data_IF_645525778383
#
_entry.id   IF_645525778383
#
_cell.length_a   1.000
_cell.length_b   1.000
_cell.length_c   1.000
_cell.angle_alpha   90.00
_cell.angle_beta   90.00
_cell.angle_gamma   90.00
#
_symmetry.space_group_name_H-M   'P 1'
#
loop_
_entity.id
_entity.type
_entity.pdbx_description
1 polymer ?
#
# COMPACT_ATOMS: atom_id res chain seq x y z
N UNK A 1 15.06 8.38 -9.45
CA UNK A 1 16.42 9.47 -8.69
C UNK A 1 15.46 9.30 -7.13
N UNK A 2 15.65 8.07 -6.68
CA UNK A 2 14.86 8.19 -5.09
C UNK A 2 15.53 9.43 -4.39
N UNK A 3 15.10 10.47 -3.88
CA UNK A 3 15.57 11.21 -2.93
C UNK A 3 16.31 10.56 -1.67
N UNK A 4 17.86 10.33 -1.67
CA UNK A 4 17.98 9.25 -0.14
C UNK A 4 17.45 9.68 0.74
N UNK A 5 16.33 8.84 1.34
CA UNK A 5 16.56 8.49 2.08
C UNK A 5 17.65 7.16 2.63
N UNK A 6 18.72 8.16 3.38
CA UNK A 6 19.75 7.04 3.61
C UNK A 6 19.28 6.27 4.72
N UNK A 7 18.76 5.03 3.90
CA UNK A 7 18.00 3.75 4.72
C UNK A 7 19.38 2.62 5.76
N UNK A 8 20.71 3.09 5.03
CA UNK A 8 21.74 2.70 5.83
C UNK A 8 22.05 2.92 7.22
N UNK A 9 21.48 3.92 7.82
CA UNK A 9 21.20 4.69 9.39
C UNK A 9 20.10 4.18 10.33
N UNK A 10 19.83 3.45 9.94
CA UNK A 10 17.97 3.11 10.53
C UNK A 10 18.04 1.87 10.34
N UNK A 11 18.99 1.05 11.74
CA UNK A 11 18.30 0.12 12.46
C UNK A 11 18.48 -1.37 11.31
N UNK A 12 19.76 -1.33 11.12
CA UNK A 12 19.81 -2.14 9.90
C UNK A 12 19.90 -4.39 10.19
N UNK A 13 19.98 -4.40 11.56
CA UNK A 13 19.49 -5.84 12.31
C UNK A 13 19.27 -5.18 13.61
N UNK A 14 18.36 -5.94 14.41
CA UNK A 14 18.13 -6.60 15.63
C UNK A 14 18.32 -7.70 15.56
N UNK A 15 19.01 -8.45 15.87
CA UNK A 15 19.25 -9.94 16.37
C UNK A 15 18.55 -10.03 17.91
N UNK A 16 17.34 -10.13 18.04
CA UNK A 16 17.07 -9.35 19.30
C UNK A 16 16.75 -10.85 19.88
N UNK A 17 17.27 -10.31 20.63
CA UNK A 17 17.46 -11.71 21.78
C UNK A 17 15.61 -11.80 22.14
N UNK A 18 14.93 -12.11 22.94
CA UNK A 18 14.08 -12.90 23.11
C UNK A 18 13.56 -11.72 24.25
N UNK A 19 14.53 -11.27 25.20
CA UNK A 19 14.53 -9.87 26.12
C UNK A 19 13.99 -8.85 25.09
N UNK A 20 14.63 -8.02 24.12
CA UNK A 20 14.84 -7.15 23.70
C UNK A 20 13.44 -6.87 22.80
N UNK A 21 13.20 -8.02 22.39
CA UNK A 21 11.71 -8.27 21.94
C UNK A 21 10.67 -7.55 22.67
N UNK A 22 10.72 -8.41 23.93
CA UNK A 22 9.66 -7.66 24.55
C UNK A 22 9.71 -6.40 24.92
N UNK A 23 10.67 -5.50 25.28
CA UNK A 23 10.80 -4.37 26.02
C UNK A 23 9.99 -3.69 24.47
N UNK A 24 10.71 -4.02 23.18
CA UNK A 24 10.49 -3.12 21.77
C UNK A 24 8.84 -3.06 21.78
N UNK A 25 7.88 -4.66 22.15
CA UNK A 25 6.69 -4.70 22.18
C UNK A 25 6.15 -3.98 23.40
N UNK A 26 6.20 -3.80 24.39
CA UNK A 26 6.13 -2.86 25.81
C UNK A 26 5.81 -1.21 25.73
N UNK A 27 6.54 -1.14 24.60
CA UNK A 27 6.52 0.47 23.75
C UNK A 27 5.11 0.58 23.54
N UNK A 28 4.45 1.55 24.32
CA UNK A 28 3.06 1.92 23.48
C UNK A 28 3.23 3.08 22.87
N UNK A 29 4.29 3.16 21.79
CA UNK A 29 4.51 4.47 21.17
C UNK A 29 3.19 4.36 19.70
N UNK A 30 2.51 5.70 19.54
CA UNK A 30 1.50 5.61 18.67
C UNK A 30 1.68 5.00 17.06
N UNK A 31 3.16 5.00 16.82
CA UNK A 31 3.07 4.69 15.60
C UNK A 31 4.60 3.39 15.92
N UNK A 32 4.10 2.15 15.02
CA UNK A 32 5.41 0.53 14.98
C UNK A 32 5.71 0.74 13.51
N UNK A 33 6.65 0.65 12.97
CA UNK A 33 6.89 0.17 11.34
C UNK A 33 7.50 -1.22 11.86
N UNK A 34 6.91 -2.32 11.31
CA UNK A 34 7.56 -3.37 10.53
C UNK A 34 8.20 -3.40 9.17
N UNK A 35 9.48 -3.69 9.47
CA UNK A 35 10.05 -3.49 8.13
C UNK A 35 10.55 -5.15 7.93
N UNK A 36 9.83 -5.78 7.04
CA UNK A 36 10.18 -7.32 6.05
C UNK A 36 10.99 -6.99 5.02
N UNK A 37 12.05 -6.41 4.75
CA UNK A 37 12.93 -6.52 3.78
C UNK A 37 13.62 -7.67 3.72
N UNK A 38 13.81 -8.15 2.41
CA UNK A 38 14.64 -9.21 1.87
C UNK A 38 14.14 -9.97 0.89
N UNK A 39 14.68 -9.82 -0.08
CA UNK A 39 14.74 -10.59 -1.44
C UNK A 39 14.69 -11.99 -0.93
N UNK A 40 13.46 -12.53 -1.11
CA UNK A 40 12.86 -14.22 -0.60
C UNK A 40 13.70 -15.30 -1.41
N UNK A 41 13.99 -14.59 -2.75
CA UNK A 41 14.71 -15.07 -3.86
C UNK A 41 15.80 -15.36 -4.09
N UNK A 42 16.63 -13.92 -3.33
CA UNK A 42 18.43 -14.00 -3.72
C UNK A 42 19.03 -14.76 -2.34
N UNK A 43 18.15 -14.73 -1.05
CA UNK A 43 19.24 -15.93 0.39
C UNK A 43 18.82 -17.37 -0.07
N UNK A 44 19.96 -17.47 0.79
CA UNK A 44 19.79 -19.31 0.80
C UNK A 44 18.47 -19.74 1.37
N UNK A 45 18.10 -20.72 0.83
CA UNK A 45 16.38 -21.59 1.21
C UNK A 45 16.63 -21.68 2.98
N UNK A 46 17.65 -22.21 3.47
CA UNK A 46 17.90 -22.28 4.88
C UNK A 46 18.03 -21.07 5.58
N UNK A 47 18.23 -19.69 5.15
CA UNK A 47 18.11 -18.30 5.94
C UNK A 47 16.80 -18.27 5.65
N UNK A 48 16.23 -17.98 4.32
CA UNK A 48 14.65 -17.40 3.82
C UNK A 48 13.63 -18.53 5.37
N UNK A 49 14.20 -20.08 5.55
CA UNK A 49 13.29 -20.39 6.25
C UNK A 49 13.45 -19.98 7.91
N UNK A 50 14.62 -20.06 8.57
CA UNK A 50 15.02 -19.66 9.84
C UNK A 50 14.15 -18.13 9.61
N UNK A 51 14.45 -17.00 8.52
CA UNK A 51 13.63 -16.33 9.03
C UNK A 51 12.17 -16.27 8.98
N UNK A 52 11.44 -16.83 8.29
CA UNK A 52 10.49 -17.00 8.32
C UNK A 52 9.70 -17.92 9.99
N UNK A 53 10.86 -18.73 10.58
CA UNK A 53 10.40 -19.36 11.47
C UNK A 53 10.25 -18.52 12.76
N UNK A 54 10.94 -17.39 12.66
CA UNK A 54 11.64 -16.38 13.70
C UNK A 54 10.23 -15.40 13.50
N UNK A 55 9.52 -14.97 12.41
CA UNK A 55 8.96 -14.08 12.05
C UNK A 55 7.57 -14.68 12.80
N UNK A 56 7.11 -16.34 12.49
CA UNK A 56 5.96 -16.63 12.76
C UNK A 56 6.06 -17.03 14.58
N UNK A 57 7.54 -17.25 14.94
CA UNK A 57 7.79 -17.34 16.77
C UNK A 57 6.94 -16.03 17.42
N UNK A 58 7.27 -14.92 16.71
CA UNK A 58 6.52 -13.50 16.94
C UNK A 58 5.70 -12.94 16.33
N UNK A 59 4.39 -13.86 16.04
CA UNK A 59 3.03 -13.31 15.13
C UNK A 59 2.09 -12.68 15.84
N UNK A 60 2.05 -13.00 17.08
CA UNK A 60 1.63 -12.42 18.38
C UNK A 60 1.65 -11.26 18.53
N UNK A 61 3.04 -10.33 18.65
CA UNK A 61 3.97 -8.97 18.74
C UNK A 61 3.33 -8.34 17.85
N UNK A 62 4.20 -9.24 16.48
CA UNK A 62 4.18 -8.48 15.31
C UNK A 62 2.73 -7.98 14.74
N UNK A 63 1.45 -8.51 15.42
CA UNK A 63 -0.14 -7.82 14.91
C UNK A 63 0.15 -6.57 15.67
N UNK A 64 0.57 -6.11 16.74
CA UNK A 64 0.66 -4.81 17.31
C UNK A 64 1.12 -3.33 16.51
N UNK A 65 1.63 -3.79 15.45
CA UNK A 65 2.11 -2.75 14.46
C UNK A 65 1.41 -2.07 13.69
N UNK A 66 1.54 -1.08 13.83
CA UNK A 66 0.56 -0.06 13.13
C UNK A 66 1.40 0.40 11.27
N UNK A 67 2.30 -0.23 11.02
CA UNK A 67 2.74 0.12 9.65
C UNK A 67 3.64 -0.88 9.48
N UNK A 68 3.49 -1.63 8.49
CA UNK A 68 3.97 -2.57 7.25
C UNK A 68 4.58 -2.64 6.24
N UNK A 69 5.69 -2.46 6.06
CA UNK A 69 6.69 -2.29 5.19
C UNK A 69 7.70 -3.89 4.17
N UNK A 70 6.86 -4.26 3.49
CA UNK A 70 7.84 -5.54 3.11
C UNK A 70 7.69 -5.43 1.57
N UNK A 71 8.95 -6.73 1.25
CA UNK A 71 9.00 -7.11 -0.13
C UNK A 71 7.41 -7.23 -1.09
N UNK A 72 7.78 -8.62 -0.78
CA UNK A 72 6.31 -9.45 -0.44
C UNK A 72 5.66 -10.26 0.25
N UNK A 73 4.82 -11.07 0.11
CA UNK A 73 4.03 -11.37 0.64
C UNK A 73 3.93 -13.10 0.24
N UNK A 74 4.83 -13.71 -0.39
CA UNK A 74 4.21 -14.59 -1.50
C UNK A 74 4.20 -16.16 -0.52
N UNK A 75 4.93 -16.04 1.15
CA UNK A 75 4.32 -17.11 1.64
C UNK A 75 3.13 -17.62 1.94
N UNK A 76 2.30 -18.50 2.46
CA UNK A 76 1.40 -18.56 2.95
C UNK A 76 1.12 -18.15 4.42
N UNK A 77 2.45 -18.24 5.31
CA UNK A 77 2.43 -17.47 6.76
C UNK A 77 2.47 -15.83 6.70
N UNK A 78 3.42 -15.57 5.47
CA UNK A 78 3.41 -13.99 5.34
C UNK A 78 1.83 -13.54 4.91
N UNK A 79 1.40 -14.24 4.05
CA UNK A 79 -0.40 -13.81 3.50
C UNK A 79 -0.99 -13.43 4.36
N UNK A 80 -1.20 -14.92 5.53
CA UNK A 80 -1.55 -15.08 6.44
C UNK A 80 -1.76 -13.80 8.11
N UNK A 81 -0.34 -13.86 8.05
CA UNK A 81 0.34 -12.63 9.13
C UNK A 81 -0.21 -11.39 8.79
N UNK A 82 -0.69 -11.04 7.16
CA UNK A 82 -0.46 -9.89 6.67
C UNK A 82 -2.12 -9.17 6.85
N UNK A 83 -2.99 -10.38 6.40
CA UNK A 83 -4.81 -10.66 6.57
C UNK A 83 -4.43 -10.69 8.23
N UNK A 84 -4.50 -11.21 9.23
CA UNK A 84 -5.16 -11.17 10.42
C UNK A 84 -4.43 -9.75 10.90
N UNK A 85 -2.81 -8.82 10.89
CA UNK A 85 -2.55 -7.81 11.12
C UNK A 85 -3.67 -6.45 10.75
N UNK A 86 -4.42 -6.43 9.32
CA UNK A 86 -5.61 -6.29 8.41
C UNK A 86 -7.04 -6.15 9.43
N UNK A 87 -6.96 -7.51 9.64
CA UNK A 87 -8.62 -8.10 10.50
C UNK A 87 -8.35 -7.50 12.10
N UNK A 88 -7.32 -7.19 12.71
CA UNK A 88 -7.10 -6.05 13.83
C UNK A 88 -7.43 -4.64 13.76
N UNK A 89 -7.54 -4.02 12.86
CA UNK A 89 -7.96 -2.80 12.34
C UNK A 89 -6.98 -1.78 13.12
N UNK A 90 -5.42 -2.47 13.48
CA UNK A 90 -4.28 -1.54 14.02
C UNK A 90 -2.95 -1.48 13.10
N UNK A 91 -3.56 -1.86 11.83
CA UNK A 91 -2.99 -1.73 10.64
C UNK A 91 -2.88 -0.08 9.95
N UNK A 92 -2.11 0.83 9.97
CA UNK A 92 -2.43 2.30 9.13
C UNK A 92 -1.49 2.14 7.81
N UNK A 93 -0.38 1.97 7.92
CA UNK A 93 -0.11 1.86 6.64
C UNK A 93 0.55 0.44 6.14
N UNK A 94 0.48 0.19 5.08
CA UNK A 94 0.92 -0.89 4.08
C UNK A 94 1.63 -0.43 2.77
N UNK A 95 3.16 -0.85 2.78
CA UNK A 95 3.97 -0.84 1.65
C UNK A 95 4.39 -2.37 1.51
N UNK A 96 4.13 -2.47 0.21
CA UNK A 96 4.41 -3.80 -0.75
C UNK A 96 5.07 -3.29 -1.84
N UNK A 97 6.42 -4.17 -2.10
CA UNK A 97 7.52 -3.50 -3.39
C UNK A 97 6.66 -4.31 -4.27
N UNK A 98 6.66 -6.00 -4.06
CA UNK A 98 6.38 -6.90 -5.88
C UNK A 98 4.69 -6.98 -5.14
N UNK A 99 4.05 -7.31 -6.69
CA UNK A 99 2.76 -7.48 -6.90
C UNK A 99 2.32 -9.07 -5.67
N UNK A 100 1.28 -8.79 -5.37
CA UNK A 100 0.90 -10.20 -4.71
C UNK A 100 -0.49 -10.74 -5.56
N UNK A 101 0.01 -11.82 -5.42
CA UNK A 101 -1.24 -12.51 -6.07
C UNK A 101 -2.10 -12.47 -5.05
N UNK A 102 -3.24 -11.49 -5.44
CA UNK A 102 -3.90 -11.19 -4.83
C UNK A 102 -5.21 -12.06 -5.23
N UNK A 103 -5.90 -13.33 -4.45
CA UNK A 103 -6.22 -14.15 -4.20
C UNK A 103 -7.79 -14.17 -4.06
N UNK A 104 -8.29 -12.75 -2.87
CA UNK A 104 -8.88 -12.16 -2.22
C UNK A 104 -8.89 -10.24 -2.59
N UNK A 105 -9.59 -9.70 -3.48
CA UNK A 105 -9.09 -8.32 -3.81
C UNK A 105 -10.38 -7.93 -2.92
N UNK A 106 -11.38 -8.28 -2.59
CA UNK A 106 -11.99 -8.06 -1.42
C UNK A 106 -11.45 -7.88 -0.30
N UNK A 107 -10.63 -8.81 0.45
CA UNK A 107 -10.14 -7.92 1.75
C UNK A 107 -8.97 -6.98 1.69
N UNK A 108 -8.47 -6.71 0.89
CA UNK A 108 -7.84 -5.68 0.56
C UNK A 108 -8.41 -4.08 0.68
N UNK A 109 -9.28 -4.33 -0.30
CA UNK A 109 -10.58 -3.32 -0.54
C UNK A 109 -11.18 -2.72 0.59
N UNK A 110 -11.95 -4.21 1.80
CA UNK A 110 -12.35 -3.79 2.59
C UNK A 110 -11.32 -3.07 3.99
N UNK A 111 -9.97 -3.47 4.47
CA UNK A 111 -8.91 -3.02 4.56
C UNK A 111 -8.36 -2.01 4.03
N UNK A 112 -8.31 -1.49 2.81
CA UNK A 112 -8.35 0.15 2.51
C UNK A 112 -9.25 1.21 3.35
N UNK A 113 -10.29 0.75 3.17
CA UNK A 113 -11.34 1.91 3.77
C UNK A 113 -11.92 1.16 5.04
N UNK A 114 -11.24 0.68 5.82
CA UNK A 114 -11.50 0.51 7.36
C UNK A 114 -11.16 1.67 7.59
N UNK A 115 -11.63 1.85 8.94
CA UNK A 115 -11.14 3.15 10.12
C UNK A 115 -9.97 3.36 10.52
N UNK A 116 -8.83 2.71 10.16
CA UNK A 116 -7.54 2.33 10.61
C UNK A 116 -6.51 2.42 9.55
N UNK A 117 -6.97 2.15 8.26
CA UNK A 117 -6.31 2.51 7.44
C UNK A 117 -6.03 4.06 6.62
N UNK A 118 -4.70 4.43 6.12
CA UNK A 118 -4.43 5.91 5.97
C UNK A 118 -3.59 5.94 4.28
N UNK A 119 -2.81 4.59 4.14
CA UNK A 119 -1.59 4.23 3.39
C UNK A 119 -1.74 2.98 3.14
N UNK A 120 -1.94 2.50 1.30
CA UNK A 120 -1.47 1.57 0.54
C UNK A 120 -0.86 1.85 -0.30
N UNK A 121 0.06 1.11 -0.50
CA UNK A 121 1.38 0.94 -1.86
C UNK A 121 1.10 -0.46 -1.71
N UNK A 122 0.94 -0.95 -3.11
CA UNK A 122 1.42 -1.79 -3.43
C UNK A 122 1.78 -2.19 -5.19
N UNK A 123 2.77 -2.87 -5.42
CA UNK A 123 2.13 -3.31 -6.96
C UNK A 123 1.12 -4.16 -7.36
N UNK A 124 -0.11 -3.22 -7.39
CA UNK A 124 -1.51 -3.88 -7.70
C UNK A 124 -1.31 -4.32 -8.82
N UNK A 125 -0.89 -4.32 -9.86
CA UNK A 125 -0.55 -5.43 -10.77
C UNK A 125 -0.88 -6.64 -11.09
N UNK A 126 -1.69 -7.10 -11.63
CA UNK A 126 -2.01 -8.52 -12.33
C UNK A 126 -0.71 -8.72 -12.68
N UNK A 127 0.18 -9.44 -12.54
CA UNK A 127 1.26 -10.09 -13.26
C UNK A 127 2.12 -9.30 -14.31
N UNK A 128 3.14 -8.47 -14.07
CA UNK A 128 3.35 -8.17 -15.15
C UNK A 128 4.21 -9.15 -15.81
N UNK A 129 3.92 -9.52 -17.14
CA UNK A 129 4.05 -10.99 -18.04
C UNK A 129 5.76 -11.27 -18.18
N UNK A 130 5.82 -12.26 -17.89
CA UNK A 130 7.04 -12.64 -17.89
C UNK A 130 7.02 -12.24 -19.25
N UNK A 131 8.11 -11.36 -19.80
CA UNK A 131 8.49 -11.11 -21.03
C UNK A 131 8.34 -12.14 -22.69
N UNK A 132 7.98 -13.41 -22.12
CA UNK A 132 8.28 -14.14 -23.17
C UNK A 132 6.61 -15.51 -22.98
N UNK A 133 5.83 -15.08 -21.98
CA UNK A 133 4.23 -15.84 -21.89
C UNK A 133 3.77 -14.83 -22.96
N UNK A 134 3.57 -15.42 -23.93
CA UNK A 134 2.47 -14.84 -24.89
C UNK A 134 0.67 -15.38 -25.22
N UNK A 135 0.59 -16.16 -24.20
CA UNK A 135 -0.79 -16.63 -24.81
C UNK A 135 -1.89 -16.96 -23.43
N UNK A 136 -1.81 -16.45 -21.94
CA UNK A 136 -2.53 -16.03 -21.41
C UNK A 136 -3.71 -14.89 -21.05
N UNK A 137 -4.90 -14.56 -21.24
CA UNK A 137 -5.70 -13.97 -21.28
C UNK A 137 -5.84 -13.83 -20.23
N UNK A 138 -5.30 -13.22 -19.10
CA UNK A 138 -5.47 -13.35 -17.75
C UNK A 138 -6.86 -12.24 -17.71
N UNK A 139 -8.01 -12.47 -17.36
CA UNK A 139 -8.69 -11.71 -16.59
C UNK A 139 -7.64 -10.54 -15.94
N UNK A 140 -7.63 -9.37 -16.83
CA UNK A 140 -7.11 -8.42 -15.97
C UNK A 140 -8.00 -7.73 -14.37
N UNK A 141 -7.62 -8.53 -13.51
CA UNK A 141 -8.12 -7.87 -12.00
C UNK A 141 -7.76 -6.83 -12.15
N UNK A 142 -8.43 -5.68 -12.17
CA UNK A 142 -7.42 -4.53 -11.61
C UNK A 142 -8.08 -4.01 -10.51
N UNK A 143 -8.26 -4.72 -9.74
CA UNK A 143 -8.32 -4.07 -8.38
C UNK A 143 -8.72 -2.45 -7.89
N UNK A 144 -8.18 -1.94 -8.64
CA UNK A 144 -8.23 -0.40 -8.37
C UNK A 144 -9.88 -0.21 -8.73
N UNK A 145 -10.42 -0.85 -10.06
CA UNK A 145 -11.81 -0.48 -9.97
C UNK A 145 -12.72 -0.85 -8.92
N UNK A 146 -11.95 -2.12 -7.99
CA UNK A 146 -13.16 -2.25 -6.99
C UNK A 146 -13.08 -1.65 -5.91
N UNK A 147 -11.51 -0.78 -6.03
CA UNK A 147 -11.47 0.65 -4.64
C UNK A 147 -12.42 2.00 -5.32
N UNK A 148 -12.51 2.22 -6.55
CA UNK A 148 -13.13 3.01 -7.46
C UNK A 148 -14.61 2.50 -6.95
N UNK A 149 -15.18 1.58 -7.43
CA UNK A 149 -16.26 1.05 -7.37
C UNK A 149 -16.83 1.12 -6.08
N UNK A 150 -16.17 0.52 -4.84
CA UNK A 150 -16.68 0.57 -3.33
C UNK A 150 -16.30 2.00 -3.45
N UNK A 151 -15.74 3.11 -3.45
CA UNK A 151 -15.92 4.38 -2.50
C UNK A 151 -17.48 5.00 -3.29
N UNK A 152 -17.44 4.85 -4.61
CA UNK A 152 -18.61 5.11 -5.07
C UNK A 152 -20.29 4.95 -4.31
N UNK A 153 -20.13 3.93 -3.88
CA UNK A 153 -21.12 3.25 -3.05
C UNK A 153 -21.20 3.54 -1.59
N UNK A 154 -19.77 4.05 -0.96
CA UNK A 154 -20.07 4.07 0.37
C UNK A 154 -20.37 5.79 0.43
N UNK A 155 -20.80 6.21 1.83
CA UNK A 155 -20.96 7.73 2.12
C UNK A 155 -19.71 8.06 2.11
N UNK A 156 -19.41 9.25 1.58
CA UNK A 156 -18.01 9.69 1.50
C UNK A 156 -17.49 10.34 2.75
N UNK A 157 -18.65 11.53 3.62
CA UNK A 157 -18.58 12.02 4.94
C UNK A 157 -17.95 11.08 5.49
N UNK A 158 -17.84 10.06 5.98
CA UNK A 158 -17.14 8.56 6.92
C UNK A 158 -15.43 8.64 6.50
N UNK A 159 -15.49 9.10 5.33
CA UNK A 159 -14.16 8.78 4.68
C UNK A 159 -13.16 9.49 5.14
N UNK A 160 -12.37 8.98 6.00
CA UNK A 160 -11.32 9.50 6.55
C UNK A 160 -9.68 9.73 5.30
N UNK A 161 -9.53 11.05 4.53
CA UNK A 161 -8.63 10.74 3.78
C UNK A 161 -7.52 9.75 3.58
N UNK A 162 -7.10 9.24 2.47
CA UNK A 162 -6.37 7.91 2.34
C UNK A 162 -5.79 8.10 0.73
N UNK A 163 -4.70 7.30 1.05
CA UNK A 163 -4.12 7.46 -0.20
C UNK A 163 -3.72 5.81 -0.45
N UNK A 164 -3.96 6.01 -1.84
CA UNK A 164 -3.47 4.41 -2.47
C UNK A 164 -2.74 4.73 -4.03
N UNK A 165 -1.31 4.23 -3.55
CA UNK A 165 0.18 4.24 -4.67
C UNK A 165 0.34 3.21 -5.59
N UNK A 166 0.84 3.24 -6.40
CA UNK A 166 0.93 1.84 -7.33
C UNK A 166 0.00 1.20 -8.51
N UNK A 167 -0.65 2.64 -8.67
CA UNK A 167 -1.72 2.15 -9.52
C UNK A 167 -1.37 2.62 -10.91
N UNK A 168 -1.77 1.83 -12.37
CA UNK A 168 -1.23 2.25 -13.31
C UNK A 168 -1.75 3.02 -14.74
N UNK A 169 -1.86 3.76 -15.57
CA UNK A 169 -2.40 4.70 -16.34
C UNK A 169 -3.37 4.56 -16.85
N UNK A 170 -3.42 2.92 -17.93
CA UNK A 170 -4.79 3.03 -19.01
C UNK A 170 -5.80 3.03 -18.50
N UNK A 171 -6.10 2.97 -17.08
CA UNK A 171 -7.41 2.20 -16.91
C UNK A 171 -7.98 3.48 -15.72
N UNK A 172 -7.50 4.39 -15.75
CA UNK A 172 -7.77 5.36 -14.41
C UNK A 172 -8.41 6.53 -15.60
N UNK A 173 -7.67 6.27 -17.12
CA UNK A 173 -8.48 7.30 -18.01
C UNK A 173 -10.48 6.99 -18.11
N UNK A 174 -10.28 5.82 -17.79
CA UNK A 174 -11.57 5.30 -18.59
C UNK A 174 -12.18 5.21 -17.89
N UNK A 175 -12.39 5.87 -16.68
CA UNK A 175 -13.27 5.86 -15.62
C UNK A 175 -13.66 6.97 -15.39
N UNK A 176 -14.01 8.09 -16.19
CA UNK A 176 -14.26 9.47 -16.04
C UNK A 176 -13.47 10.51 -15.50
N UNK A 177 -12.64 10.31 -15.47
CA UNK A 177 -11.81 10.91 -14.33
C UNK A 177 -11.22 12.56 -15.71
N UNK A 178 -11.23 13.66 -15.08
CA UNK A 178 -11.17 15.14 -15.56
C UNK A 178 -9.55 15.49 -15.36
N UNK A 179 -8.94 16.06 -16.17
CA UNK A 179 -7.70 16.03 -16.07
C UNK A 179 -8.19 17.99 -15.35
N UNK A 180 -7.31 18.01 -14.86
CA UNK A 180 -7.48 19.81 -13.86
C UNK A 180 -6.25 19.99 -13.87
N UNK A 181 -5.86 21.53 -13.86
CA UNK A 181 -4.39 22.40 -13.13
C UNK A 181 -4.23 21.95 -11.80
N UNK A 182 -3.28 21.47 -11.02
CA UNK A 182 -2.64 22.00 -9.72
C UNK A 182 -3.29 23.11 -9.14
N UNK A 183 -3.16 24.43 -9.70
CA UNK A 183 -3.31 25.75 -9.14
C UNK A 183 -4.98 25.59 -8.80
N UNK A 184 -6.17 24.75 -9.36
CA UNK A 184 -7.55 24.80 -9.10
C UNK A 184 -7.88 24.21 -8.03
N UNK A 185 -6.98 23.08 -7.41
CA UNK A 185 -7.24 22.87 -5.85
C UNK A 185 -7.53 23.95 -5.03
N UNK A 186 -8.29 24.10 -4.15
CA UNK A 186 -8.86 25.04 -3.68
C UNK A 186 -8.12 25.13 -1.96
N UNK A 187 -8.37 23.73 -1.67
CA UNK A 187 -7.49 23.37 0.00
C UNK A 187 -5.81 23.36 -0.53
N UNK A 188 -5.54 23.72 0.07
CA UNK A 188 -3.88 24.80 0.20
C UNK A 188 -3.10 23.60 0.80
N UNK A 189 -3.61 22.59 1.91
CA UNK A 189 -2.67 21.96 2.31
C UNK A 189 -2.72 20.29 1.32
N UNK A 190 -3.79 20.28 0.52
CA UNK A 190 -3.57 18.75 -0.47
C UNK A 190 -3.31 19.47 -1.69
N UNK A 191 -3.33 20.71 -2.08
CA UNK A 191 -2.44 21.22 -3.46
C UNK A 191 -0.67 21.29 -3.01
N UNK A 192 -0.27 21.74 -2.00
CA UNK A 192 0.78 21.36 -1.37
C UNK A 192 1.55 20.04 -1.34
N UNK A 193 0.45 19.05 -0.90
CA UNK A 193 0.63 17.47 -0.89
C UNK A 193 0.85 17.23 -2.21
N UNK A 194 0.21 17.67 -3.76
CA UNK A 194 -0.17 17.06 -4.74
C UNK A 194 1.59 17.41 -5.35
N UNK A 195 2.00 19.03 -4.97
CA UNK A 195 3.20 19.95 -6.04
C UNK A 195 4.59 18.61 -4.98
N UNK A 196 4.44 18.35 -4.06
CA UNK A 196 5.76 17.80 -3.19
C UNK A 196 6.28 16.17 -3.61
N UNK A 197 4.43 16.15 -4.64
CA UNK A 197 4.49 14.12 -4.87
C UNK A 197 5.51 14.97 -6.53
N UNK A 198 5.69 15.84 -6.73
CA UNK A 198 5.97 15.89 -8.50
C UNK A 198 5.07 15.70 -9.57
N UNK A 199 3.71 16.78 -9.27
CA UNK A 199 2.93 16.07 -10.18
C UNK A 199 2.77 16.45 -11.59
N UNK A 200 2.73 15.39 -12.28
CA UNK A 200 2.91 16.44 -13.66
C UNK A 200 1.88 16.40 -14.92
N UNK A 201 0.96 15.44 -13.94
CA UNK A 201 -0.92 15.45 -14.29
C UNK A 201 -1.45 15.35 -13.36
N UNK A 202 -2.52 16.15 -13.46
CA UNK A 202 -3.47 15.87 -12.41
C UNK A 202 -5.12 15.30 -12.53
N UNK A 203 -5.47 14.23 -11.91
CA UNK A 203 -6.74 14.30 -12.76
C UNK A 203 -7.85 14.19 -11.25
N UNK A 204 -8.99 13.94 -11.69
CA UNK A 204 -10.42 14.48 -10.51
C UNK A 204 -10.94 13.78 -11.10
N UNK A 205 -11.88 12.57 -10.09
CA UNK A 205 -12.88 12.11 -9.88
C UNK A 205 -14.16 12.73 -9.16
N UNK A 206 -15.31 13.34 -9.09
CA UNK A 206 -16.16 13.57 -8.04
C UNK A 206 -16.86 12.26 -7.44
N UNK A 207 -17.76 12.38 -6.07
CA UNK A 207 -18.11 11.24 -5.66
C UNK A 207 -19.93 11.34 -6.41
N UNK A 208 -20.40 10.43 -6.71
CA UNK A 208 -21.26 10.86 -7.78
C UNK A 208 -22.61 11.19 -6.75
N UNK A 209 -22.57 10.80 -5.21
CA UNK A 209 -24.03 11.36 -4.45
C UNK A 209 -23.37 12.52 -3.33
N UNK A 210 -22.12 13.05 -3.73
CA UNK A 210 -21.31 14.23 -2.82
C UNK A 210 -20.28 14.83 -3.60
N UNK A 211 -20.31 15.81 -4.37
CA UNK A 211 -19.14 16.47 -4.94
C UNK A 211 -18.09 16.71 -4.33
N UNK A 212 -18.68 17.31 -2.74
CA UNK A 212 -17.69 18.08 -2.04
C UNK A 212 -15.72 16.86 -1.72
N UNK A 213 -16.83 15.20 -1.66
CA UNK A 213 -15.73 14.02 -1.74
C UNK A 213 -15.41 14.10 -2.98
N UNK A 214 -13.69 13.50 -3.09
CA UNK A 214 -13.33 13.79 -4.24
C UNK A 214 -12.02 12.82 -4.91
N UNK A 215 -11.74 11.92 -5.64
CA UNK A 215 -10.68 11.01 -6.46
C UNK A 215 -9.44 12.13 -6.68
N UNK A 216 -8.24 12.36 -6.04
CA UNK A 216 -7.60 13.14 -7.14
C UNK A 216 -6.06 11.66 -8.00
N UNK A 217 -6.38 11.87 -9.22
CA UNK A 217 -5.37 10.91 -9.53
C UNK A 217 -3.94 11.87 -9.90
N UNK A 218 -2.68 11.27 -9.18
CA UNK A 218 -1.50 11.74 -9.48
C UNK A 218 -0.76 11.73 -10.21
N UNK A 219 -0.15 11.69 -11.63
CA UNK A 219 1.18 11.17 -12.45
C UNK A 219 1.87 12.12 -11.79
N UNK A 220 3.38 11.09 -11.75
CA UNK A 220 4.37 11.25 -11.23
C UNK A 220 5.54 11.48 -12.28
N UNK A 221 6.69 12.20 -12.32
CA UNK A 221 8.06 12.33 -13.40
C UNK A 221 8.79 10.91 -13.50
N UNK A 222 8.98 10.19 -11.88
CA UNK A 222 10.09 9.32 -12.32
C UNK A 222 9.70 7.89 -11.19
N UNK A 223 8.51 8.03 -11.49
CA UNK A 223 7.66 6.36 -11.15
C UNK A 223 6.80 6.08 -12.23
N UNK A 224 7.04 4.28 -11.87
CA UNK A 224 5.95 3.42 -12.89
C UNK A 224 4.65 3.57 -12.00
N UNK A 225 3.86 4.40 -12.15
CA UNK A 225 2.63 4.66 -11.49
C UNK A 225 2.12 5.94 -11.25
N UNK A 226 0.96 5.76 -10.55
CA UNK A 226 -0.45 6.62 -10.17
C UNK A 226 -0.45 6.53 -8.61
N UNK A 227 -0.50 7.66 -7.95
CA UNK A 227 -1.47 8.06 -6.97
C UNK A 227 -2.65 8.30 -6.95
N UNK A 228 -3.38 7.45 -6.56
CA UNK A 228 -5.18 8.46 -6.01
C UNK A 228 -5.10 8.69 -4.78
N UNK A 229 -5.67 9.94 -4.27
CA UNK A 229 -5.58 10.63 -2.98
C UNK A 229 -7.62 10.79 -2.90
N UNK A 230 -7.62 9.30 -1.79
CA UNK A 230 -9.54 9.70 -1.41
C UNK A 230 -9.69 11.27 -0.82
N UNK A 231 -10.40 12.07 -1.17
CA UNK A 231 -10.70 13.25 -0.16
C UNK A 231 -12.10 13.40 0.17
#
# INVERSE_FOLDING_TARGET
>A
MYDGIDFENEWQKIDADDELMELIMRLQVPEKKLAIWGRYFDIPQEQASRFLKTIMKNSCHLRTFTNLNMCSADTTELTRLVETMMSLGGLRDILMMNPMEVKNSSSWVDFFFSDSCRYFSGDIMSYRKPRTSRKNKFKEYNIVFDFIDRWKEMDPRRLAPKTLQGVEVPYALHVGMKRIPVHSVSDQELRNRIIDMNCVALHRMDHPTDPSSTIYMILRWKQEGYTLLFV
#
